data_IF_723113309201
#
_entry.id   IF_723113309201
#
_cell.length_a   1.000
_cell.length_b   1.000
_cell.length_c   1.000
_cell.angle_alpha   90.00
_cell.angle_beta   90.00
_cell.angle_gamma   90.00
#
_symmetry.space_group_name_H-M   'P 1'
#
loop_
_entity.id
_entity.type
_entity.pdbx_description
1 polymer ?
#
# COMPACT_ATOMS: atom_id res chain seq x y z
N UNK A 1 -2.96 -8.41 8.71
CA UNK A 1 -1.46 -8.51 8.49
C UNK A 1 -1.36 -9.88 7.33
N UNK A 2 -0.33 -9.35 6.03
CA UNK A 2 -0.74 -10.12 4.81
C UNK A 2 1.34 -10.51 4.54
N UNK A 3 0.77 -11.91 3.74
CA UNK A 3 2.16 -12.15 3.72
C UNK A 3 2.55 -11.79 2.18
N UNK A 4 3.71 -11.33 1.52
CA UNK A 4 4.19 -10.59 0.35
C UNK A 4 5.40 -11.25 0.11
N UNK A 5 5.70 -10.35 -1.03
CA UNK A 5 7.50 -9.84 -1.26
C UNK A 5 7.42 -8.39 -1.92
N UNK A 6 8.31 -7.46 -0.68
CA UNK A 6 8.58 -6.40 -1.00
C UNK A 6 9.85 -6.50 -1.61
N UNK A 7 9.53 -4.78 -2.78
CA UNK A 7 10.51 -4.74 -4.22
C UNK A 7 10.42 -5.34 -4.86
N UNK A 8 9.40 -6.07 -4.97
CA UNK A 8 9.18 -6.52 -6.35
C UNK A 8 7.60 -6.82 -7.08
N UNK A 9 6.87 -7.17 -7.90
CA UNK A 9 5.77 -7.03 -7.87
C UNK A 9 5.06 -5.93 -8.01
N UNK A 10 4.03 -5.75 -8.46
CA UNK A 10 2.77 -4.30 -8.44
C UNK A 10 3.59 -2.37 -8.05
N UNK A 11 3.92 -2.07 -8.57
CA UNK A 11 4.44 -0.84 -7.97
C UNK A 11 3.03 -0.47 -7.94
N UNK A 12 3.54 0.30 -6.15
CA UNK A 12 2.70 1.44 -5.34
C UNK A 12 3.08 2.78 -5.05
N UNK A 13 2.35 3.69 -5.32
CA UNK A 13 2.98 4.40 -5.09
C UNK A 13 2.01 5.67 -3.75
N UNK A 14 2.72 5.47 -2.31
CA UNK A 14 1.85 6.02 -1.10
C UNK A 14 2.44 7.75 -0.75
N UNK A 15 1.30 7.86 -0.80
CA UNK A 15 1.00 9.36 -0.42
C UNK A 15 -0.14 9.50 0.84
N UNK A 16 0.29 10.76 1.88
CA UNK A 16 -0.57 10.96 2.85
C UNK A 16 -0.24 11.24 3.84
N UNK A 17 -0.40 11.68 5.45
CA UNK A 17 0.28 12.14 6.94
C UNK A 17 1.17 11.33 6.85
N UNK A 18 2.29 11.71 7.30
CA UNK A 18 3.67 10.61 7.82
C UNK A 18 4.54 10.68 6.51
N UNK A 19 3.98 10.72 5.49
CA UNK A 19 5.13 10.89 4.19
C UNK A 19 5.44 12.11 3.56
N UNK A 20 6.50 12.56 3.48
CA UNK A 20 7.22 13.63 2.67
C UNK A 20 7.07 13.98 1.43
N UNK A 21 6.58 14.33 0.93
CA UNK A 21 5.75 14.27 -0.85
C UNK A 21 5.07 12.15 -0.77
N UNK A 22 6.26 11.80 -1.57
CA UNK A 22 5.61 10.44 -2.24
C UNK A 22 6.22 9.25 -1.55
N UNK A 23 6.38 7.85 -1.75
CA UNK A 23 6.96 7.00 -1.41
C UNK A 23 6.69 5.78 -2.30
N UNK A 24 7.60 5.19 -3.49
CA UNK A 24 7.31 4.24 -4.27
C UNK A 24 8.23 2.76 -3.45
N UNK A 25 6.68 1.83 -3.65
CA UNK A 25 6.94 0.50 -3.01
C UNK A 25 6.70 -0.55 -4.15
N UNK A 26 6.85 -1.82 -4.30
CA UNK A 26 6.40 -2.72 -5.43
C UNK A 26 6.43 -3.55 -3.85
N UNK A 27 5.28 -4.56 -4.26
CA UNK A 27 4.58 -5.82 -3.44
C UNK A 27 4.31 -6.91 -4.56
N UNK A 28 4.54 -7.95 -4.49
CA UNK A 28 4.17 -9.17 -5.00
C UNK A 28 3.56 -10.19 -3.71
N UNK A 29 2.73 -10.91 -4.18
CA UNK A 29 1.39 -11.46 -4.07
C UNK A 29 0.28 -10.92 -3.47
N UNK A 30 0.03 -10.07 -3.73
CA UNK A 30 -0.95 -9.33 -2.82
C UNK A 30 -1.98 -8.59 -4.67
N UNK A 31 -2.93 -9.40 -4.65
CA UNK A 31 -3.45 -9.20 -6.17
C UNK A 31 -3.90 -7.78 -6.08
N UNK A 32 -3.86 -6.75 -7.20
CA UNK A 32 -4.47 -5.65 -7.76
C UNK A 32 -5.59 -4.96 -7.01
N UNK A 33 -6.90 -6.07 -7.11
CA UNK A 33 -8.12 -5.84 -6.58
C UNK A 33 -8.39 -5.52 -5.14
N UNK A 34 -6.91 -6.21 -4.44
CA UNK A 34 -7.33 -5.86 -2.98
C UNK A 34 -7.10 -4.50 -2.98
N UNK A 35 -6.22 -3.64 -3.60
CA UNK A 35 -5.58 -1.93 -3.34
C UNK A 35 -7.52 -0.90 -3.78
N UNK A 36 -7.58 -1.70 -5.02
CA UNK A 36 -8.91 -0.94 -5.43
C UNK A 36 -10.16 -1.40 -4.79
N UNK A 37 -9.99 -2.18 -4.14
CA UNK A 37 -11.32 -2.33 -2.82
C UNK A 37 -10.98 -1.72 -1.77
N UNK A 38 -9.59 -1.67 -1.27
CA UNK A 38 -8.84 -1.15 -0.04
C UNK A 38 -9.10 0.51 -0.55
N UNK A 39 -9.06 1.39 -1.14
CA UNK A 39 -9.31 2.50 -1.70
C UNK A 39 -10.95 2.76 -1.77
N UNK A 40 -11.35 2.01 -2.53
CA UNK A 40 -13.46 2.67 -2.35
C UNK A 40 -14.22 2.36 -0.94
N UNK A 41 -13.34 1.63 -0.23
CA UNK A 41 -13.72 1.46 1.11
C UNK A 41 -13.29 2.05 2.31
N UNK A 42 -12.31 2.76 1.83
CA UNK A 42 -11.31 3.72 2.43
C UNK A 42 -12.11 5.04 3.01
N UNK A 43 -13.30 5.42 3.73
CA UNK A 43 -13.87 6.35 4.10
C UNK A 43 -14.08 7.18 5.18
N UNK A 44 -12.89 7.90 5.85
CA UNK A 44 -12.35 8.48 7.05
C UNK A 44 -13.84 8.35 7.56
N UNK A 45 -13.89 7.82 8.73
CA UNK A 45 -13.03 6.94 10.01
C UNK A 45 -13.18 5.55 9.67
N UNK A 46 -13.78 5.00 8.41
CA UNK A 46 -13.80 3.35 8.01
C UNK A 46 -13.11 3.18 7.41
N UNK A 47 -12.46 1.92 6.99
CA UNK A 47 -11.29 1.18 6.69
C UNK A 47 -10.41 0.90 7.84
N UNK A 48 -9.40 0.10 7.10
CA UNK A 48 -8.54 -1.31 7.81
C UNK A 48 -7.11 -0.24 7.50
N UNK A 49 -6.19 -1.03 8.29
CA UNK A 49 -4.59 -0.61 8.02
C UNK A 49 -3.91 -2.23 7.88
N UNK A 50 -3.50 -1.75 6.92
CA UNK A 50 -2.10 -3.14 5.69
C UNK A 50 -1.29 -2.91 6.75
N UNK A 51 -0.98 -4.46 7.32
CA UNK A 51 0.59 -4.57 7.49
C UNK A 51 0.85 -5.63 6.44
N UNK A 52 1.87 -5.58 5.73
CA UNK A 52 3.09 -6.41 4.57
C UNK A 52 4.04 -6.91 5.38
N UNK A 53 4.07 -8.05 5.17
CA UNK A 53 4.83 -8.77 5.91
C UNK A 53 6.12 -9.99 4.96
N UNK A 54 7.50 -9.64 4.82
CA UNK A 54 8.48 -10.30 4.19
C UNK A 54 9.82 -10.21 4.92
N UNK A 55 10.04 -11.71 4.98
CA UNK A 55 11.34 -12.20 5.77
C UNK A 55 11.70 -11.40 6.90
N UNK A 56 10.29 -11.37 7.91
CA UNK A 56 11.11 -10.66 9.14
C UNK A 56 10.91 -9.19 9.14
N UNK A 57 10.09 -8.30 8.14
CA UNK A 57 10.15 -7.33 7.72
C UNK A 57 8.58 -6.96 8.00
N UNK A 58 8.33 -5.94 8.46
CA UNK A 58 7.28 -5.54 8.51
C UNK A 58 6.64 -3.72 7.64
N UNK A 59 6.04 -3.63 6.34
CA UNK A 59 5.87 -2.54 6.22
C UNK A 59 4.47 -2.35 6.60
N UNK A 60 3.87 -0.93 7.59
CA UNK A 60 2.74 -0.88 7.99
C UNK A 60 1.85 0.43 7.06
N UNK A 61 0.32 0.16 6.21
CA UNK A 61 0.13 1.26 5.46
C UNK A 61 -1.15 1.77 6.02
N UNK A 62 -0.94 2.42 7.09
CA UNK A 62 -2.36 3.19 7.48
C UNK A 62 -3.79 3.41 6.70
N UNK A 63 -5.22 3.39 7.10
CA UNK A 63 -5.82 3.61 6.56
C UNK A 63 -5.80 4.92 5.68
N UNK A 64 -5.31 5.88 6.62
CA UNK A 64 -5.01 7.48 6.13
C UNK A 64 -4.20 7.54 5.05
N UNK A 65 -3.41 6.32 4.44
CA UNK A 65 -2.41 6.05 3.52
C UNK A 65 -2.83 6.30 2.27
N UNK A 66 -2.88 6.94 1.04
CA UNK A 66 -3.14 6.86 -0.24
C UNK A 66 -2.79 6.22 -1.08
N UNK A 67 -2.76 5.51 -1.45
CA UNK A 67 -2.42 3.78 -2.54
C UNK A 67 -3.07 4.48 -3.92
N UNK A 68 -1.80 4.93 -4.57
CA UNK A 68 -1.99 4.80 -5.91
C UNK A 68 -1.64 3.44 -6.73
N UNK A 69 -2.12 2.72 -7.88
CA UNK A 69 -1.65 1.09 -8.02
C UNK A 69 -1.15 1.87 -9.64
N UNK A 70 0.53 1.87 -10.02
CA UNK A 70 1.46 2.09 -11.22
C UNK A 70 2.64 2.65 -10.48
N UNK A 71 3.77 3.26 -11.24
CA UNK A 71 4.72 3.76 -10.95
C UNK A 71 4.54 5.41 -11.13
N UNK A 72 5.60 6.24 -10.15
CA UNK A 72 5.36 7.43 -10.11
C UNK A 72 5.51 7.96 -11.79
N UNK A 73 3.86 8.82 -12.21
CA UNK A 73 4.54 9.79 -13.75
C UNK A 73 5.20 10.55 -13.47
N UNK A 74 5.95 10.58 -14.70
CA UNK A 74 7.16 11.51 -14.69
C UNK A 74 6.96 13.09 -14.94
#
# INVERSE_FOLDING_TARGET
MLGCQLEQGLPLLLTGPGIDGEIEIQVAGVPESFWIVRNELTSYPLGWDVFLVHDGQVLAIPRSTEVNIGPRSH
#
